data_IF_423733279313
#
_entry.id   IF_423733279313
#
_cell.length_a   1.000
_cell.length_b   1.000
_cell.length_c   1.000
_cell.angle_alpha   90.00
_cell.angle_beta   90.00
_cell.angle_gamma   90.00
#
_symmetry.space_group_name_H-M   'P 1'
#
loop_
_entity.id
_entity.type
_entity.pdbx_description
1 polymer ?
#
# COMPACT_ATOMS: atom_id res chain seq x y z
N UNK A 1 -31.44 52.86 -13.90
CA UNK A 1 -33.01 53.64 -14.82
C UNK A 1 -32.99 52.22 -15.82
N UNK A 2 -33.69 51.36 -15.73
CA UNK A 2 -34.57 50.73 -14.96
C UNK A 2 -35.61 50.04 -16.35
N UNK A 3 -35.65 48.61 -16.02
CA UNK A 3 -37.15 48.01 -16.12
C UNK A 3 -36.66 46.54 -16.39
N UNK A 4 -37.14 46.10 -14.95
CA UNK A 4 -38.01 44.28 -15.66
C UNK A 4 -39.42 45.14 -15.64
N UNK A 5 -39.89 44.23 -16.00
CA UNK A 5 -41.50 43.61 -15.76
C UNK A 5 -41.49 42.03 -15.98
N UNK A 6 -41.74 41.13 -15.23
CA UNK A 6 -43.20 40.76 -14.13
C UNK A 6 -44.15 39.59 -14.68
N UNK A 7 -43.69 38.95 -13.76
CA UNK A 7 -44.91 37.75 -12.98
C UNK A 7 -45.56 37.34 -14.18
N UNK A 8 -46.71 36.06 -14.19
CA UNK A 8 -47.78 35.49 -13.53
C UNK A 8 -47.35 34.07 -14.23
N UNK A 9 -47.30 32.81 -13.31
CA UNK A 9 -48.51 32.60 -11.95
C UNK A 9 -49.49 31.44 -12.82
N UNK A 10 -49.81 30.33 -12.55
CA UNK A 10 -51.13 29.61 -12.16
C UNK A 10 -51.13 28.29 -12.17
N UNK A 11 -50.67 27.52 -11.10
CA UNK A 11 -51.92 26.87 -10.26
C UNK A 11 -52.22 25.72 -11.02
N UNK A 12 -52.72 24.08 -10.40
CA UNK A 12 -52.73 23.36 -9.29
C UNK A 12 -53.28 22.01 -10.04
N UNK A 13 -53.14 20.93 -9.41
CA UNK A 13 -53.75 19.57 -9.04
C UNK A 13 -54.43 18.81 -10.04
N UNK A 14 -54.52 17.82 -10.28
CA UNK A 14 -55.61 16.70 -10.07
C UNK A 14 -54.58 15.26 -9.03
N UNK A 15 -55.38 14.77 -9.03
CA UNK A 15 -54.75 12.83 -8.02
C UNK A 15 -56.20 12.31 -8.81
N UNK A 16 -56.46 11.02 -8.95
CA UNK A 16 -56.78 10.04 -9.52
C UNK A 16 -56.17 9.05 -10.25
N UNK A 17 -56.35 7.46 -9.91
CA UNK A 17 -56.49 6.69 -8.63
C UNK A 17 -56.56 5.27 -8.60
N UNK A 18 -56.52 4.93 -7.62
CA UNK A 18 -56.47 3.47 -8.02
C UNK A 18 -57.05 2.71 -8.49
N UNK A 19 -57.11 1.11 -9.09
CA UNK A 19 -58.28 0.25 -9.23
C UNK A 19 -57.62 -0.84 -9.38
N UNK A 20 -57.81 -2.14 -7.76
CA UNK A 20 -57.63 -3.29 -8.13
C UNK A 20 -58.73 -4.07 -8.43
N UNK A 21 -58.34 -4.94 -9.11
CA UNK A 21 -58.86 -6.76 -9.05
C UNK A 21 -58.68 -7.47 -10.38
N UNK A 22 -57.72 -8.33 -9.72
CA UNK A 22 -58.08 -10.00 -8.90
C UNK A 22 -59.24 -11.03 -10.16
N UNK A 23 -58.28 -11.54 -11.00
CA UNK A 23 -59.52 -13.04 -11.40
C UNK A 23 -58.14 -14.11 -11.23
N UNK A 24 -58.44 -15.41 -9.86
CA UNK A 24 -57.53 -16.18 -10.14
C UNK A 24 -57.70 -16.92 -10.69
N UNK A 25 -57.74 -18.21 -11.28
CA UNK A 25 -57.89 -19.57 -11.02
C UNK A 25 -56.64 -20.65 -11.65
N UNK A 26 -55.88 -21.42 -10.71
CA UNK A 26 -55.55 -23.08 -11.18
C UNK A 26 -54.12 -23.02 -11.99
N UNK A 27 -53.16 -23.81 -11.06
CA UNK A 27 -52.67 -24.90 -11.62
C UNK A 27 -51.76 -25.43 -12.65
N UNK A 28 -50.30 -25.13 -12.24
CA UNK A 28 -49.98 -26.16 -12.88
C UNK A 28 -48.40 -26.15 -12.17
N UNK A 29 -47.66 -26.64 -11.10
CA UNK A 29 -46.38 -27.15 -10.35
C UNK A 29 -45.70 -28.15 -11.66
N UNK A 30 -44.62 -27.25 -12.22
CA UNK A 30 -43.29 -27.69 -12.28
C UNK A 30 -42.37 -27.10 -11.72
N UNK A 31 -42.23 -27.67 -10.94
CA UNK A 31 -40.76 -27.15 -10.00
C UNK A 31 -39.18 -28.10 -11.08
N UNK A 32 -39.20 -27.36 -12.19
CA UNK A 32 -37.84 -28.08 -13.23
C UNK A 32 -36.92 -27.33 -12.23
N UNK A 33 -35.82 -28.60 -12.22
CA UNK A 33 -34.09 -28.73 -11.90
C UNK A 33 -34.11 -28.62 -10.04
N UNK A 34 -34.36 -30.01 -9.83
CA UNK A 34 -33.63 -31.13 -9.15
C UNK A 34 -32.34 -31.10 -9.79
N UNK A 35 -31.30 -30.13 -9.55
CA UNK A 35 -29.98 -30.15 -9.59
C UNK A 35 -28.99 -29.31 -9.27
N UNK A 36 -29.12 -29.25 -7.58
CA UNK A 36 -28.22 -28.94 -6.87
C UNK A 36 -27.47 -30.13 -5.56
N UNK A 37 -27.61 -30.66 -6.53
CA UNK A 37 -27.00 -32.16 -5.08
C UNK A 37 -25.50 -32.14 -5.78
N UNK A 38 -24.57 -31.51 -6.02
CA UNK A 38 -23.21 -31.57 -6.25
C UNK A 38 -22.85 -30.24 -5.83
N UNK A 39 -23.42 -29.56 -5.07
CA UNK A 39 -22.21 -27.95 -4.50
C UNK A 39 -21.79 -28.64 -3.39
N UNK A 40 -20.40 -29.04 -3.01
CA UNK A 40 -19.65 -29.33 -2.19
C UNK A 40 -19.08 -27.88 -1.48
N UNK A 41 -20.06 -27.50 -0.48
CA UNK A 41 -20.09 -26.30 0.70
C UNK A 41 -18.53 -27.38 1.47
N UNK A 42 -17.58 -27.38 0.72
CA UNK A 42 -16.02 -26.99 1.65
C UNK A 42 -16.15 -26.26 2.59
N UNK A 43 -16.49 -26.16 3.92
CA UNK A 43 -16.26 -25.60 5.09
C UNK A 43 -15.14 -24.48 4.94
N UNK A 44 -15.44 -23.18 4.81
CA UNK A 44 -14.22 -22.02 4.29
C UNK A 44 -13.09 -22.04 5.36
N UNK A 45 -13.03 -22.74 6.89
CA UNK A 45 -12.24 -23.17 8.00
C UNK A 45 -10.87 -23.59 7.22
N UNK A 46 -10.95 -24.98 6.91
CA UNK A 46 -10.09 -25.54 5.86
C UNK A 46 -9.52 -25.45 4.98
N UNK A 47 -9.78 -24.54 4.28
CA UNK A 47 -8.83 -23.44 3.30
C UNK A 47 -8.03 -23.19 3.47
N UNK A 48 -6.70 -23.56 2.99
CA UNK A 48 -5.37 -23.19 3.17
C UNK A 48 -5.60 -21.12 2.96
N UNK A 49 -5.83 -20.36 3.43
CA UNK A 49 -6.05 -19.61 3.03
C UNK A 49 -4.72 -18.52 2.58
N UNK A 50 -4.15 -18.68 1.21
CA UNK A 50 -2.79 -18.46 0.40
C UNK A 50 -2.27 -17.17 1.05
N UNK A 51 -2.00 -16.69 2.16
CA UNK A 51 -1.68 -14.87 2.71
C UNK A 51 -1.03 -15.14 3.88
N UNK A 52 -0.60 -15.98 4.53
CA UNK A 52 0.42 -15.54 5.82
C UNK A 52 1.68 -14.63 5.57
N UNK A 53 1.75 -13.24 5.86
CA UNK A 53 2.96 -12.63 5.41
C UNK A 53 3.84 -12.69 6.03
N UNK A 54 4.96 -13.26 5.31
CA UNK A 54 6.25 -13.68 5.71
C UNK A 54 7.16 -12.64 6.67
N UNK A 55 7.42 -13.04 7.54
CA UNK A 55 8.02 -11.95 8.77
C UNK A 55 9.46 -12.33 8.69
N UNK A 56 10.39 -11.67 8.39
CA UNK A 56 12.00 -11.76 9.14
C UNK A 56 12.03 -12.09 10.23
N UNK A 57 13.35 -12.60 11.08
CA UNK A 57 13.69 -12.53 12.35
C UNK A 57 13.22 -11.59 13.04
N UNK A 58 13.10 -10.31 12.44
CA UNK A 58 12.98 -8.70 13.71
C UNK A 58 11.30 -8.78 13.52
N UNK A 59 10.73 -9.59 12.63
CA UNK A 59 8.90 -9.19 12.86
C UNK A 59 9.22 -8.41 11.58
N UNK A 60 9.45 -7.69 10.67
CA UNK A 60 9.24 -7.15 9.67
C UNK A 60 8.85 -7.82 8.28
N UNK A 61 7.51 -7.38 7.73
CA UNK A 61 7.10 -8.28 6.63
C UNK A 61 7.86 -8.38 5.32
N UNK A 62 7.89 -9.40 4.71
CA UNK A 62 9.29 -9.77 3.97
C UNK A 62 7.56 -9.68 2.50
N UNK A 63 8.75 -8.80 1.27
CA UNK A 63 7.99 -8.58 0.46
C UNK A 63 7.01 -9.42 -0.47
N UNK A 64 5.87 -9.48 -0.68
CA UNK A 64 5.82 -10.63 -1.45
C UNK A 64 5.76 -10.60 -2.99
N UNK A 65 5.56 -11.46 -3.60
CA UNK A 65 5.81 -11.65 -5.09
C UNK A 65 5.04 -10.47 -6.04
N UNK A 66 3.85 -10.26 -5.20
CA UNK A 66 3.02 -9.25 -5.58
C UNK A 66 3.19 -8.10 -5.70
N UNK A 67 3.57 -7.52 -4.66
CA UNK A 67 3.99 -6.59 -3.94
C UNK A 67 5.46 -6.05 -4.63
N UNK A 68 6.10 -6.82 -4.86
CA UNK A 68 7.32 -6.64 -5.61
C UNK A 68 7.20 -6.72 -7.18
N UNK A 69 5.84 -6.71 -7.64
CA UNK A 69 5.83 -6.62 -9.11
C UNK A 69 5.63 -5.19 -9.49
N UNK A 70 4.15 -5.39 -8.41
CA UNK A 70 3.47 -3.81 -8.23
C UNK A 70 4.95 -2.61 -8.06
N UNK A 71 5.85 -3.27 -7.15
CA UNK A 71 7.32 -2.18 -6.91
C UNK A 71 7.79 -1.98 -8.32
N UNK A 72 8.36 -2.81 -8.72
CA UNK A 72 9.22 -2.85 -9.82
C UNK A 72 8.42 -1.99 -10.95
N UNK A 73 7.00 -1.87 -11.30
CA UNK A 73 6.83 -1.12 -12.08
C UNK A 73 6.57 0.19 -11.33
N UNK A 74 6.09 0.51 -10.70
CA UNK A 74 6.48 1.91 -10.05
C UNK A 74 7.72 2.38 -10.10
N UNK A 75 8.80 2.10 -9.81
CA UNK A 75 9.98 1.88 -9.67
C UNK A 75 10.52 2.23 -11.53
N UNK A 76 10.82 1.69 -12.32
CA UNK A 76 10.60 1.63 -13.78
C UNK A 76 10.10 2.76 -14.32
N UNK A 77 8.65 3.20 -13.98
CA UNK A 77 8.35 4.42 -14.43
C UNK A 77 9.02 5.31 -13.84
N UNK A 78 9.61 5.82 -12.59
CA UNK A 78 10.15 6.92 -12.48
C UNK A 78 11.95 6.40 -12.93
N UNK A 79 11.97 6.22 -13.88
CA UNK A 79 13.05 5.51 -14.73
C UNK A 79 14.11 4.76 -13.67
N UNK A 80 14.07 4.06 -12.63
CA UNK A 80 14.80 2.89 -11.61
C UNK A 80 14.85 2.02 -11.86
N UNK A 81 16.03 1.44 -12.30
CA UNK A 81 16.34 -0.19 -12.60
C UNK A 81 15.92 -1.01 -10.87
N UNK A 82 15.27 -1.85 -10.55
CA UNK A 82 15.60 -2.87 -9.62
C UNK A 82 16.48 -4.35 -9.87
N UNK A 83 17.03 -4.45 -9.31
CA UNK A 83 17.96 -5.88 -9.72
C UNK A 83 18.26 -6.29 -8.28
N UNK A 84 17.50 -8.07 -8.33
CA UNK A 84 17.74 -8.75 -6.98
C UNK A 84 18.69 -9.48 -6.97
N UNK A 85 19.30 -9.09 -6.22
CA UNK A 85 20.72 -9.91 -5.66
C UNK A 85 20.36 -11.28 -4.77
N UNK A 86 19.94 -12.18 -5.87
CA UNK A 86 19.96 -13.44 -5.32
C UNK A 86 21.26 -14.22 -5.09
N UNK A 87 22.35 -14.14 -5.41
CA UNK A 87 23.83 -14.54 -4.87
C UNK A 87 24.39 -13.78 -3.63
N UNK A 88 23.87 -12.65 -3.11
CA UNK A 88 24.25 -12.14 -1.81
C UNK A 88 25.91 -11.49 -2.11
N UNK A 89 26.04 -11.13 -4.27
CA UNK A 89 27.49 -10.73 -4.20
C UNK A 89 27.55 -9.15 -4.74
N UNK A 90 26.02 -8.55 -4.64
CA UNK A 90 26.35 -6.99 -4.82
C UNK A 90 26.37 -6.48 -3.07
N UNK A 91 25.32 -6.44 -2.86
CA UNK A 91 24.61 -6.05 -1.09
C UNK A 91 25.38 -6.84 -0.16
N UNK A 92 26.46 -5.64 0.81
CA UNK A 92 26.55 -6.46 2.27
C UNK A 92 25.78 -7.36 3.16
N UNK A 93 26.41 -8.09 3.51
CA UNK A 93 25.48 -9.41 4.15
C UNK A 93 24.86 -8.55 5.14
N UNK A 94 25.00 -7.25 5.77
CA UNK A 94 24.49 -6.71 6.68
C UNK A 94 23.26 -5.89 5.78
N UNK A 95 23.14 -5.72 4.80
CA UNK A 95 22.05 -4.50 4.10
C UNK A 95 21.36 -5.48 3.56
N UNK A 96 19.79 -5.41 3.41
CA UNK A 96 18.65 -5.74 2.81
C UNK A 96 18.10 -4.96 1.42
N UNK A 97 18.81 -3.81 1.34
CA UNK A 97 18.71 -3.04 0.00
C UNK A 97 19.52 -1.75 0.05
N UNK A 98 19.69 -1.25 -1.27
CA UNK A 98 20.34 0.03 -1.72
C UNK A 98 20.20 0.83 -3.11
N UNK A 99 20.22 1.49 -3.08
CA UNK A 99 19.48 2.98 -3.79
C UNK A 99 21.30 3.28 -4.04
N UNK A 100 21.71 3.58 -5.55
CA UNK A 100 22.53 4.15 -6.30
C UNK A 100 22.37 5.35 -7.02
N UNK A 101 22.86 6.46 -6.81
CA UNK A 101 22.17 7.74 -7.59
C UNK A 101 23.31 7.84 -8.76
N UNK A 102 24.38 7.36 -8.67
CA UNK A 102 25.13 7.20 -9.57
C UNK A 102 24.44 6.39 -10.95
N UNK A 103 24.23 5.49 -10.62
CA UNK A 103 24.12 4.33 -11.70
C UNK A 103 22.34 4.22 -11.92
N UNK A 104 21.79 4.67 -11.09
CA UNK A 104 19.82 5.35 -10.72
C UNK A 104 19.48 3.55 -10.78
N UNK A 105 20.50 2.65 -10.14
CA UNK A 105 19.76 1.35 -9.66
C UNK A 105 19.21 1.21 -8.37
N UNK A 106 18.83 0.54 -7.91
CA UNK A 106 18.04 -0.44 -6.81
C UNK A 106 18.42 -1.64 -6.82
N UNK A 107 18.86 -2.01 -5.73
CA UNK A 107 19.23 -3.36 -5.39
C UNK A 107 18.41 -3.78 -4.23
N UNK A 108 17.64 -5.10 -4.49
CA UNK A 108 17.42 -5.73 -2.97
C UNK A 108 17.70 -7.13 -2.61
N UNK A 109 17.94 -7.25 -1.78
CA UNK A 109 17.75 -9.12 -1.64
C UNK A 109 16.50 -9.78 -1.62
N UNK A 110 16.64 -10.91 -1.63
CA UNK A 110 15.26 -11.55 -2.14
C UNK A 110 14.52 -11.87 -0.69
N UNK A 111 15.17 -11.87 0.01
CA UNK A 111 13.89 -11.63 1.31
C UNK A 111 14.20 -10.32 2.26
N UNK A 112 14.26 -9.33 1.50
CA UNK A 112 14.21 -8.04 1.61
C UNK A 112 12.41 -7.32 2.56
N UNK A 113 12.70 -6.99 3.20
CA UNK A 113 11.69 -6.49 4.13
C UNK A 113 11.16 -5.39 3.43
N UNK A 114 9.27 -5.10 2.83
CA UNK A 114 8.57 -4.53 2.69
C UNK A 114 9.03 -2.53 2.97
N UNK A 115 9.17 -3.06 4.15
CA UNK A 115 10.33 -1.29 4.72
C UNK A 115 11.80 -1.51 4.10
N UNK A 116 12.08 -2.18 3.92
CA UNK A 116 13.63 -1.59 3.23
C UNK A 116 13.40 -1.59 2.03
N UNK A 117 12.48 -2.58 1.29
CA UNK A 117 12.25 -2.05 -0.02
C UNK A 117 11.67 -0.53 -0.20
N UNK A 118 10.45 0.11 0.94
CA UNK A 118 10.08 1.67 0.79
C UNK A 118 11.02 2.47 0.89
N UNK A 119 11.90 2.31 2.00
CA UNK A 119 12.95 3.04 2.27
C UNK A 119 13.70 3.26 1.35
N UNK A 120 14.19 2.20 0.30
CA UNK A 120 14.97 2.31 -1.06
C UNK A 120 14.46 3.35 -1.95
N UNK A 121 12.70 2.98 -2.13
CA UNK A 121 12.06 3.62 -2.74
C UNK A 121 12.28 5.17 -2.89
N UNK A 122 12.24 5.89 -1.60
CA UNK A 122 11.99 6.75 -0.94
C UNK A 122 13.11 7.58 -1.13
N UNK A 123 14.46 7.35 -1.02
CA UNK A 123 16.03 7.26 -1.58
C UNK A 123 15.84 7.86 -3.05
N UNK A 124 15.12 7.03 -4.11
CA UNK A 124 15.01 7.16 -5.51
C UNK A 124 14.08 8.07 -6.06
N UNK A 125 12.88 8.00 -5.48
CA UNK A 125 11.74 9.25 -5.45
C UNK A 125 12.19 10.50 -4.89
N UNK A 126 13.07 10.55 -4.04
CA UNK A 126 13.97 12.27 -3.69
C UNK A 126 14.88 12.41 -4.54
N UNK A 127 15.58 11.20 -5.43
CA UNK A 127 16.76 12.16 -6.19
C UNK A 127 16.02 12.32 -7.45
N UNK A 128 14.90 11.67 -7.75
CA UNK A 128 13.97 12.07 -8.97
C UNK A 128 13.28 13.44 -8.64
N UNK A 129 12.98 13.69 -7.60
CA UNK A 129 12.62 15.14 -7.24
C UNK A 129 13.21 16.37 -7.42
N UNK A 130 14.73 15.91 -6.93
CA UNK A 130 15.49 17.00 -6.44
C UNK A 130 16.64 17.21 -8.02
N UNK A 131 16.88 16.05 -8.88
CA UNK A 131 17.97 15.89 -9.59
C UNK A 131 18.87 15.12 -8.71
N UNK A 132 20.14 14.69 -9.32
CA UNK A 132 21.66 13.92 -9.02
C UNK A 132 22.27 14.94 -8.02
N UNK A 133 22.64 16.49 -8.58
CA UNK A 133 23.42 17.38 -8.11
C UNK A 133 22.80 17.72 -6.76
N UNK A 134 21.73 17.93 -6.58
CA UNK A 134 21.41 18.63 -5.38
C UNK A 134 21.08 17.19 -4.61
N UNK A 135 20.14 16.19 -4.97
CA UNK A 135 20.34 15.14 -4.07
C UNK A 135 21.96 14.44 -3.68
N UNK A 136 22.64 14.51 -4.18
CA UNK A 136 24.55 14.32 -3.39
C UNK A 136 24.59 15.62 -2.85
N UNK A 137 24.10 16.85 -3.03
CA UNK A 137 24.82 18.02 -1.92
C UNK A 137 24.31 17.94 -0.67
N UNK A 138 22.77 17.10 -0.11
CA UNK A 138 22.53 16.32 0.73
C UNK A 138 23.42 15.76 1.51
N UNK A 139 23.61 15.77 3.17
CA UNK A 139 24.52 14.96 4.07
C UNK A 139 23.76 13.51 4.25
N UNK A 140 23.76 12.28 4.90
CA UNK A 140 23.58 11.49 4.79
C UNK A 140 21.98 11.62 5.69
N UNK A 141 22.17 12.22 6.71
CA UNK A 141 20.95 12.65 7.98
C UNK A 141 19.82 13.71 7.22
N UNK A 142 19.77 14.16 6.56
CA UNK A 142 19.21 14.69 5.72
C UNK A 142 18.13 13.81 4.51
N UNK A 143 19.05 12.82 3.92
CA UNK A 143 18.07 11.78 3.13
C UNK A 143 17.71 11.17 3.96
N UNK A 144 18.25 11.03 4.81
CA UNK A 144 17.80 9.52 5.90
C UNK A 144 16.51 9.84 6.33
N UNK A 145 16.39 11.19 7.06
CA UNK A 145 15.07 12.04 7.45
C UNK A 145 14.07 12.22 6.63
N UNK A 146 14.52 12.55 5.81
CA UNK A 146 13.55 12.32 4.21
C UNK A 146 12.70 10.84 4.28
N UNK A 147 13.52 10.19 4.21
CA UNK A 147 13.00 8.64 4.17
C UNK A 147 12.01 8.08 5.87
N UNK A 148 12.58 8.65 6.94
CA UNK A 148 11.82 8.43 7.76
C UNK A 148 10.74 9.53 8.01
N UNK A 149 10.22 10.67 7.16
CA UNK A 149 9.26 11.51 7.29
C UNK A 149 8.30 11.36 5.99
N UNK A 150 9.00 10.41 5.37
CA UNK A 150 7.24 9.96 4.00
C UNK A 150 7.45 8.79 4.72
N UNK A 151 7.75 7.64 5.05
CA UNK A 151 7.36 6.65 5.84
C UNK A 151 6.13 6.94 6.61
N UNK A 152 6.71 7.74 7.85
CA UNK A 152 5.80 8.37 9.08
C UNK A 152 4.32 9.03 8.22
N UNK A 153 4.45 9.68 7.21
CA UNK A 153 3.88 10.43 6.24
C UNK A 153 2.41 8.86 6.00
N UNK A 154 2.92 8.07 6.09
CA UNK A 154 2.14 6.85 5.11
C UNK A 154 1.90 5.84 6.72
N UNK A 155 2.13 6.19 7.32
CA UNK A 155 2.24 4.97 8.60
C UNK A 155 1.13 4.35 8.55
N UNK A 156 0.28 4.16 8.37
CA UNK A 156 -1.13 3.57 7.96
C UNK A 156 -0.43 2.06 7.15
N UNK A 157 0.42 2.23 6.18
CA UNK A 157 0.52 1.03 5.16
C UNK A 157 1.38 0.18 6.02
N UNK A 158 2.12 -0.01 6.97
CA UNK A 158 2.83 -0.37 8.00
C UNK A 158 2.76 -0.60 9.01
N UNK A 159 3.16 -1.63 9.59
CA UNK A 159 2.63 -2.54 10.93
C UNK A 159 3.08 -2.19 12.13
N UNK A 160 3.30 -2.35 12.91
CA UNK A 160 3.69 -1.36 14.74
C UNK A 160 5.32 -1.63 14.71
N UNK A 161 5.77 -2.89 14.35
CA UNK A 161 6.84 -3.24 13.85
C UNK A 161 7.89 -2.53 13.11
N UNK A 162 7.15 -2.27 12.12
CA UNK A 162 8.57 -1.38 10.68
C UNK A 162 8.35 -0.19 11.15
N UNK A 163 7.00 0.34 11.74
CA UNK A 163 7.40 1.79 12.64
C UNK A 163 7.89 2.09 13.44
N UNK A 164 7.93 0.90 14.44
CA UNK A 164 9.14 1.00 15.87
C UNK A 164 10.34 0.88 14.86
N UNK A 165 10.73 0.17 14.06
CA UNK A 165 12.02 -0.18 13.26
C UNK A 165 12.46 1.37 12.48
N UNK A 166 11.87 1.94 11.94
CA UNK A 166 12.07 2.96 11.19
C UNK A 166 12.10 4.15 11.92
N UNK A 167 11.47 4.19 13.26
CA UNK A 167 12.12 5.05 14.52
C UNK A 167 13.15 4.26 15.19
N UNK A 168 13.90 3.79 15.38
CA UNK A 168 14.23 3.36 15.70
C UNK A 168 16.16 3.66 15.30
N UNK A 169 16.03 2.97 13.61
CA UNK A 169 16.97 3.85 13.03
C UNK A 169 17.14 5.30 12.69
N UNK A 170 16.21 5.91 12.93
CA UNK A 170 16.66 7.42 12.77
C UNK A 170 16.67 8.11 13.88
N UNK A 171 16.35 6.99 15.42
CA UNK A 171 17.21 7.81 16.34
C UNK A 171 18.73 7.52 16.39
N UNK A 172 18.87 6.36 15.98
CA UNK A 172 20.58 6.31 15.82
C UNK A 172 21.36 7.06 14.49
N UNK A 173 20.57 7.58 13.35
CA UNK A 173 21.11 8.54 12.62
C UNK A 173 21.38 10.22 13.39
N UNK A 174 20.18 10.54 13.95
CA UNK A 174 20.21 11.94 15.12
C UNK A 174 21.10 11.96 16.00
N UNK A 175 21.54 10.38 16.53
CA UNK A 175 21.91 10.38 17.92
C UNK A 175 23.73 9.55 17.93
N UNK A 176 23.79 8.92 16.87
CA UNK A 176 25.08 8.07 16.78
C UNK A 176 24.89 7.22 17.42
N UNK A 177 24.10 6.76 18.38
CA UNK A 177 23.63 5.42 19.37
C UNK A 177 22.19 5.13 19.25
N UNK A 178 22.75 3.69 19.61
CA UNK A 178 20.75 2.66 19.50
C UNK A 178 20.45 3.37 20.29
N UNK A 179 18.79 3.35 20.70
CA UNK A 179 18.07 3.64 21.86
C UNK A 179 18.60 2.25 22.79
N UNK A 180 17.78 2.82 23.93
CA UNK A 180 18.34 1.87 25.11
C UNK A 180 17.30 0.61 25.03
N UNK A 181 17.64 -0.92 25.31
CA UNK A 181 16.80 -1.93 25.17
C UNK A 181 14.91 -1.56 25.40
N UNK A 182 14.89 -1.19 26.19
CA UNK A 182 13.39 -0.43 26.72
C UNK A 182 12.69 0.52 25.84
N UNK A 183 13.66 0.81 24.90
CA UNK A 183 12.53 2.11 23.89
C UNK A 183 11.58 1.83 23.71
N UNK A 184 10.63 2.84 23.21
CA UNK A 184 9.25 2.45 23.49
C UNK A 184 8.87 3.04 21.52
N UNK A 185 9.77 4.03 20.95
CA UNK A 185 9.85 4.29 20.32
C UNK A 185 9.12 6.04 20.50
N UNK A 186 9.25 6.95 19.37
CA UNK A 186 8.72 7.94 19.67
C UNK A 186 6.90 7.91 20.17
N UNK A 187 6.76 8.89 20.73
CA UNK A 187 5.09 8.95 21.19
C UNK A 187 4.28 8.77 19.95
N UNK A 188 3.16 8.30 20.01
CA UNK A 188 2.09 8.34 19.00
C UNK A 188 1.35 9.54 19.41
#
# INVERSE_FOLDING_TARGET
MGNEPVLEKKSAEVFEGLNLKSDAKDLELKESTKGTDNLDFKEWEEMHVGGQTRLTADGLRIMSIRDLKEFKKDMNEIGIKVILDKKEGILPRNVAGGFDPYTEQMVLRTDASLLSALHESYHAKQFRELGQENYLKQSRSEREEYVYNEIMKNKEKFIAEEIYEAQRYIFFIRNKQWPLPNWKGYEK
#
